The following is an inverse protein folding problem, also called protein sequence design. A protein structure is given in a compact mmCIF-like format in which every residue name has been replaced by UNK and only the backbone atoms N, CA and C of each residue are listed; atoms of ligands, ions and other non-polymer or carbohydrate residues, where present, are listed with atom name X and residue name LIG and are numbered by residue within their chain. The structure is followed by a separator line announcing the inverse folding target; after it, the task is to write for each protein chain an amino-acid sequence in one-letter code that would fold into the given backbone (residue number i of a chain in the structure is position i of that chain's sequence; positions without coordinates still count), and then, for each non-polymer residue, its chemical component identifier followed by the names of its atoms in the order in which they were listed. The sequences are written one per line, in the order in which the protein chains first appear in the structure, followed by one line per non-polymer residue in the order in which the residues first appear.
data_IF_296127334342
#
_entry.id   IF_296127334342
#
_cell.length_a   1.000
_cell.length_b   1.000
_cell.length_c   1.000
_cell.angle_alpha   90.00
_cell.angle_beta   90.00
_cell.angle_gamma   90.00
#
_symmetry.space_group_name_H-M   'P 1'
#
loop_
_entity.id
_entity.type
_entity.pdbx_description
1 polymer ?
#
# COMPACT_ATOMS: atom_id res chain seq x y z
N UNK A 1 46.45 -23.23 -58.97
CA UNK A 1 44.94 -22.51 -57.67
C UNK A 1 46.31 -22.78 -56.79
N UNK A 2 46.92 -21.16 -56.04
CA UNK A 2 47.90 -21.13 -55.04
C UNK A 2 46.41 -21.04 -53.75
N UNK A 3 46.84 -22.96 -52.70
CA UNK A 3 46.66 -22.36 -51.91
C UNK A 3 46.73 -21.71 -50.52
N UNK A 4 45.73 -21.32 -49.51
CA UNK A 4 45.99 -20.18 -48.56
C UNK A 4 47.56 -20.94 -47.35
N UNK A 5 48.73 -20.24 -47.32
CA UNK A 5 49.56 -20.36 -46.43
C UNK A 5 49.45 -21.27 -45.32
N UNK A 6 49.78 -22.00 -44.24
CA UNK A 6 49.75 -21.95 -43.20
C UNK A 6 49.41 -20.88 -42.10
N UNK A 7 50.07 -19.75 -42.75
CA UNK A 7 50.37 -18.56 -41.30
C UNK A 7 48.93 -17.60 -41.90
N UNK A 8 48.55 -17.32 -42.86
CA UNK A 8 47.06 -16.98 -43.78
C UNK A 8 45.83 -17.92 -42.76
N UNK A 9 46.01 -19.58 -42.75
CA UNK A 9 44.58 -20.29 -42.17
C UNK A 9 45.13 -19.60 -40.63
N UNK A 10 46.14 -19.90 -39.89
CA UNK A 10 46.47 -19.12 -38.47
C UNK A 10 45.71 -17.90 -38.54
N UNK A 11 46.06 -16.85 -39.12
CA UNK A 11 45.64 -15.50 -38.68
C UNK A 11 44.20 -15.38 -38.69
N UNK A 12 43.28 -16.13 -39.78
CA UNK A 12 41.71 -16.35 -39.95
C UNK A 12 41.32 -17.26 -39.30
N UNK A 13 41.61 -18.20 -38.28
CA UNK A 13 41.27 -18.49 -37.20
C UNK A 13 41.69 -17.31 -36.05
N UNK A 14 42.67 -16.98 -36.16
CA UNK A 14 42.73 -16.07 -34.57
C UNK A 14 41.75 -15.11 -34.75
N UNK A 15 41.27 -14.19 -35.96
CA UNK A 15 40.51 -13.53 -36.49
C UNK A 15 38.90 -13.62 -36.33
N UNK A 16 38.78 -15.18 -36.26
CA UNK A 16 37.01 -15.98 -36.30
C UNK A 16 37.19 -15.98 -34.76
N UNK A 17 38.25 -16.16 -33.47
CA UNK A 17 38.14 -16.20 -32.41
C UNK A 17 37.63 -14.84 -31.58
N UNK A 18 38.69 -13.91 -32.34
CA UNK A 18 38.39 -12.35 -31.72
C UNK A 18 36.61 -12.11 -32.09
N UNK A 19 36.84 -11.96 -33.42
CA UNK A 19 34.71 -11.67 -34.04
C UNK A 19 33.96 -12.63 -32.72
N UNK A 20 34.43 -13.94 -32.68
CA UNK A 20 33.07 -14.56 -31.77
C UNK A 20 33.27 -13.79 -30.67
N UNK A 21 34.34 -13.58 -29.87
CA UNK A 21 34.83 -13.16 -28.57
C UNK A 21 33.79 -11.69 -28.50
N UNK A 22 34.28 -10.57 -29.05
CA UNK A 22 33.29 -9.48 -29.82
C UNK A 22 32.22 -9.71 -29.94
N UNK A 23 31.46 -10.75 -30.70
CA UNK A 23 29.86 -10.77 -30.45
C UNK A 23 29.60 -11.23 -29.27
N UNK A 24 30.60 -11.98 -28.42
CA UNK A 24 29.68 -12.41 -26.92
C UNK A 24 29.98 -11.73 -26.06
N UNK A 25 30.26 -10.70 -25.92
CA UNK A 25 30.82 -9.74 -24.95
C UNK A 25 29.60 -8.56 -25.42
N UNK A 26 29.20 -8.13 -26.48
CA UNK A 26 28.43 -7.69 -26.70
C UNK A 26 26.84 -7.90 -26.51
N UNK A 27 26.54 -9.26 -26.61
CA UNK A 27 25.79 -10.30 -26.43
C UNK A 27 25.80 -10.35 -24.76
N UNK A 28 26.12 -10.38 -23.94
CA UNK A 28 26.52 -10.20 -22.62
C UNK A 28 25.97 -8.88 -22.03
N UNK A 29 26.48 -8.21 -22.88
CA UNK A 29 26.16 -6.25 -22.46
C UNK A 29 24.71 -6.03 -22.84
N UNK A 30 24.10 -6.71 -23.54
CA UNK A 30 22.71 -6.75 -24.32
C UNK A 30 21.76 -7.09 -23.12
N UNK A 31 22.03 -8.30 -22.87
CA UNK A 31 21.58 -9.06 -21.72
C UNK A 31 21.61 -8.05 -20.60
N UNK A 32 22.71 -7.99 -20.23
CA UNK A 32 22.38 -6.87 -19.30
C UNK A 32 21.52 -5.87 -19.08
N UNK A 33 21.63 -5.34 -20.23
CA UNK A 33 20.85 -3.86 -20.13
C UNK A 33 19.26 -4.01 -20.44
N UNK A 34 18.75 -5.37 -20.70
CA UNK A 34 17.81 -6.18 -20.42
C UNK A 34 17.29 -6.29 -19.07
N UNK A 35 17.70 -7.16 -18.56
CA UNK A 35 17.59 -7.43 -17.06
C UNK A 35 17.81 -5.72 -16.19
N UNK A 36 17.94 -5.09 -16.93
CA UNK A 36 18.05 -3.61 -16.02
C UNK A 36 16.81 -2.85 -16.32
N UNK A 37 16.23 -2.56 -17.36
CA UNK A 37 15.37 -2.43 -17.47
C UNK A 37 14.16 -3.45 -17.47
N UNK A 38 13.85 -5.30 -17.29
CA UNK A 38 13.24 -5.57 -16.84
C UNK A 38 13.27 -4.99 -15.12
N UNK A 39 13.66 -5.01 -14.14
CA UNK A 39 13.84 -4.68 -12.66
C UNK A 39 13.45 -3.22 -12.96
N UNK A 40 13.55 -2.15 -13.61
CA UNK A 40 13.10 -0.69 -13.45
C UNK A 40 11.85 -1.48 -13.84
N UNK A 41 10.93 -1.74 -14.63
CA UNK A 41 9.87 -1.96 -14.63
C UNK A 41 8.90 -2.78 -13.72
N UNK A 42 10.03 -3.84 -13.04
CA UNK A 42 9.26 -4.05 -11.76
C UNK A 42 9.10 -3.37 -10.86
N UNK A 43 10.18 -2.80 -10.14
CA UNK A 43 10.27 -1.43 -9.86
C UNK A 43 8.52 -0.23 -9.57
N UNK A 44 8.59 -0.17 -10.64
CA UNK A 44 7.61 1.06 -11.21
C UNK A 44 6.08 0.27 -11.21
N UNK A 45 5.90 -0.91 -11.15
CA UNK A 45 5.20 -1.95 -11.04
C UNK A 45 4.68 -1.66 -9.38
N UNK A 46 6.04 -2.36 -8.74
CA UNK A 46 5.60 -2.49 -7.19
C UNK A 46 5.37 -0.98 -6.79
N UNK A 47 5.71 0.13 -6.94
CA UNK A 47 5.38 1.39 -6.76
C UNK A 47 3.95 1.86 -6.80
N UNK A 48 3.38 1.37 -7.79
CA UNK A 48 2.09 1.65 -8.65
C UNK A 48 0.84 0.63 -7.00
N UNK A 49 1.59 0.03 -7.51
CA UNK A 49 1.10 -1.28 -6.32
C UNK A 49 0.84 -0.48 -4.59
N UNK A 50 1.50 0.02 -4.64
CA UNK A 50 2.09 0.45 -2.94
C UNK A 50 1.06 1.59 -3.32
N UNK A 51 1.28 2.76 -3.52
CA UNK A 51 0.34 3.93 -3.82
C UNK A 51 -1.09 3.21 -4.36
N UNK A 52 -1.52 2.65 -4.52
CA UNK A 52 -3.20 2.10 -4.58
C UNK A 52 -3.36 1.20 -3.10
N UNK A 53 -2.42 1.11 -2.57
CA UNK A 53 -2.73 -0.11 -1.05
C UNK A 53 -3.20 1.31 -0.47
N UNK A 54 -1.81 2.51 -0.39
CA UNK A 54 -2.28 3.79 0.59
C UNK A 54 -3.50 4.28 0.13
N UNK A 55 -4.03 4.30 -1.17
CA UNK A 55 -5.33 4.85 -1.24
C UNK A 55 -6.62 4.21 -0.57
N UNK A 56 -6.19 2.84 -0.57
CA UNK A 56 -6.93 1.95 0.14
C UNK A 56 -8.04 1.65 1.25
N UNK A 57 -6.33 2.49 2.03
CA UNK A 57 -6.09 2.40 3.44
C UNK A 57 -6.87 3.92 3.80
N UNK A 58 -7.04 5.09 2.90
CA UNK A 58 -7.15 6.16 3.32
C UNK A 58 -8.66 5.93 3.01
N UNK A 59 -9.42 5.45 2.26
CA UNK A 59 -10.57 4.97 2.30
C UNK A 59 -11.49 4.71 3.56
N UNK A 60 -10.73 3.68 3.67
CA UNK A 60 -11.37 2.66 4.74
C UNK A 60 -11.09 3.64 6.13
N UNK A 61 -9.90 4.52 6.12
CA UNK A 61 -9.82 5.42 7.33
C UNK A 61 -11.74 6.44 7.39
N UNK A 62 -11.55 7.29 5.99
CA UNK A 62 -12.44 8.23 5.58
C UNK A 62 -14.34 7.40 6.29
N UNK A 63 -14.25 5.80 5.81
CA UNK A 63 -15.20 5.27 6.12
C UNK A 63 -15.77 5.11 7.56
N UNK A 64 -14.51 4.68 8.40
CA UNK A 64 -14.89 4.67 9.86
C UNK A 64 -14.76 6.09 10.33
N UNK A 65 -13.83 7.19 9.69
CA UNK A 65 -14.54 8.54 10.41
C UNK A 65 -15.83 8.94 10.11
N UNK A 66 -16.50 8.05 9.30
CA UNK A 66 -17.89 8.39 8.77
C UNK A 66 -18.98 7.86 9.72
N UNK A 67 -18.38 6.59 10.07
CA UNK A 67 -19.02 5.98 11.40
C UNK A 67 -18.97 6.51 12.59
N UNK A 68 -17.93 6.72 12.92
CA UNK A 68 -17.65 7.62 13.99
C UNK A 68 -18.38 8.77 14.44
N UNK A 69 -18.71 9.85 13.29
CA UNK A 69 -19.85 10.66 12.94
C UNK A 69 -21.40 10.11 12.58
N UNK A 70 -21.65 9.74 12.49
CA UNK A 70 -22.87 8.61 12.49
C UNK A 70 -23.18 7.83 14.02
N UNK A 71 -22.24 7.30 14.63
CA UNK A 71 -22.54 6.55 16.02
C UNK A 71 -22.35 8.13 17.12
N UNK A 72 -21.44 9.24 17.10
CA UNK A 72 -21.55 10.19 17.46
C UNK A 72 -23.31 10.94 17.42
N UNK A 73 -23.48 10.80 16.35
CA UNK A 73 -24.68 11.17 15.76
C UNK A 73 -25.98 10.73 16.28
N UNK A 74 -26.02 9.59 16.66
CA UNK A 74 -26.71 8.39 17.50
C UNK A 74 -26.52 8.58 18.91
N UNK A 75 -26.59 9.62 19.42
CA UNK A 75 -26.72 9.86 20.83
C UNK A 75 -28.24 9.36 21.67
N UNK A 76 -27.78 8.71 22.22
CA UNK A 76 -29.43 8.24 23.06
C UNK A 76 -29.64 9.35 24.30
N UNK A 77 -30.94 9.61 23.85
CA UNK A 77 -31.49 10.21 25.22
C UNK A 77 -31.38 9.75 26.12
N UNK A 78 -31.03 10.11 27.17
CA UNK A 78 -30.81 9.43 28.79
C UNK A 78 -31.65 10.76 29.54
N UNK A 79 -32.20 10.19 30.37
CA UNK A 79 -33.34 11.34 32.08
C UNK A 79 -32.85 10.41 33.30
N UNK A 80 -32.79 11.37 34.00
CA UNK A 80 -32.28 10.79 35.38
C UNK A 80 -33.92 11.61 36.93
N UNK A 81 -34.38 10.73 37.39
CA UNK A 81 -35.24 11.43 38.39
C UNK A 81 -34.66 12.10 39.88
N UNK A 82 -33.30 11.45 39.70
CA UNK A 82 -32.59 11.96 40.99
C UNK A 82 -31.25 12.94 40.43
N UNK A 83 -31.71 14.20 40.35
CA UNK A 83 -30.39 15.19 39.99
C UNK A 83 -29.58 14.97 40.81
N UNK A 84 -28.01 15.35 40.49
CA UNK A 84 -26.95 15.70 41.52
C UNK A 84 -26.68 16.56 42.25
N UNK A 85 -27.57 17.81 41.73
CA UNK A 85 -27.64 19.08 42.30
C UNK A 85 -28.98 19.72 42.16
N UNK A 86 -29.58 20.50 43.36
CA UNK A 86 -31.21 21.11 42.77
C UNK A 86 -30.34 22.30 41.62
N UNK A 87 -31.42 22.19 40.45
CA UNK A 87 -30.84 23.19 38.75
C UNK A 87 -30.37 21.76 37.65
N UNK A 88 -29.75 20.91 38.48
CA UNK A 88 -28.95 19.89 37.62
C UNK A 88 -29.84 19.47 35.97
N UNK A 89 -29.60 19.58 35.31
CA UNK A 89 -30.00 18.79 33.74
C UNK A 89 -30.32 17.39 34.04
N UNK A 90 -31.85 17.47 34.22
CA UNK A 90 -32.45 15.67 34.05
C UNK A 90 -32.74 14.86 33.17
N UNK A 91 -31.70 15.45 31.53
CA UNK A 91 -31.64 15.23 30.41
C UNK A 91 -30.70 15.04 29.68
N UNK A 92 -29.98 14.14 29.09
CA UNK A 92 -28.54 14.34 28.32
C UNK A 92 -28.63 13.38 27.48
N UNK A 93 -27.75 13.67 25.87
CA UNK A 93 -27.57 12.97 25.06
C UNK A 93 -26.16 12.19 25.26
N UNK A 94 -26.30 11.05 25.09
CA UNK A 94 -25.49 9.87 25.74
C UNK A 94 -24.99 8.88 24.76
N UNK A 95 -23.70 8.70 24.25
CA UNK A 95 -23.19 7.73 23.24
C UNK A 95 -23.61 6.50 23.58
N UNK A 96 -23.87 5.39 22.76
CA UNK A 96 -24.56 4.40 23.35
C UNK A 96 -23.56 3.22 23.50
N UNK A 97 -22.20 3.77 23.63
CA UNK A 97 -21.01 3.15 24.64
C UNK A 97 -21.31 3.23 26.11
N UNK A 98 -21.89 4.45 26.62
CA UNK A 98 -21.29 4.94 27.63
C UNK A 98 -23.14 4.91 28.42
N UNK A 99 -24.48 4.38 27.68
CA UNK A 99 -25.41 4.63 27.94
C UNK A 99 -25.60 3.45 29.21
N UNK A 100 -24.88 2.31 29.25
CA UNK A 100 -24.64 1.28 30.54
C UNK A 100 -23.75 2.01 31.95
N UNK A 101 -23.23 2.50 31.45
CA UNK A 101 -22.52 3.30 32.48
C UNK A 101 -23.79 3.98 33.37
N UNK A 102 -23.98 5.20 32.26
CA UNK A 102 -24.87 6.12 32.75
C UNK A 102 -26.34 5.36 33.57
N UNK A 103 -27.01 4.19 33.13
CA UNK A 103 -27.79 3.37 33.69
C UNK A 103 -27.55 3.16 34.80
N UNK A 104 -25.91 2.75 35.28
CA UNK A 104 -25.74 2.23 36.45
C UNK A 104 -25.76 3.49 37.45
N UNK A 105 -25.63 4.91 37.16
CA UNK A 105 -25.33 5.39 37.74
C UNK A 105 -27.06 6.37 38.10
N UNK A 106 -28.49 5.81 37.19
CA UNK A 106 -29.62 5.65 37.74
C UNK A 106 -30.11 6.20 36.49
N UNK A 107 -29.43 6.50 35.69
CA UNK A 107 -29.84 6.88 34.31
C UNK A 107 -31.02 6.12 33.60
N UNK A 108 -31.86 6.30 32.29
CA UNK A 108 -33.00 6.03 31.97
C UNK A 108 -33.21 6.03 30.67
N UNK A 109 -33.18 5.34 29.60
CA UNK A 109 -33.44 5.68 28.19
C UNK A 109 -35.00 6.75 28.57
N UNK A 110 -35.08 7.59 27.64
CA UNK A 110 -35.72 8.34 27.13
C UNK A 110 -36.57 7.48 25.96
N UNK A 111 -37.40 6.41 25.92
CA UNK A 111 -38.31 6.14 25.39
C UNK A 111 -39.32 7.63 24.25
#
# INVERSE_FOLDING_TARGET
MAGLTKEQRAQRAAEKLAAELAAKNNSEQQEQQEQQEQQEQQEQQEQQEQQEQQEQQEQQEQQEQQEQQEQGAQLVAMFTDFPAFPGAPTTADIHPDEVENWKAAGWRMKE
#
